data_IF_937081204347
#
_entry.id   IF_937081204347
#
_cell.length_a   1.000
_cell.length_b   1.000
_cell.length_c   1.000
_cell.angle_alpha   90.00
_cell.angle_beta   90.00
_cell.angle_gamma   90.00
#
_symmetry.space_group_name_H-M   'P 1'
#
loop_
_entity.id
_entity.type
_entity.pdbx_description
1 polymer ?
#
# COMPACT_ATOMS: atom_id res chain seq x y z
N UNK A 1 5.44 -5.86 16.22
CA UNK A 1 4.52 -5.07 15.88
C UNK A 1 5.80 -4.14 14.78
N UNK A 2 5.76 -4.16 13.65
CA UNK A 2 6.47 -3.13 12.39
C UNK A 2 5.77 -2.20 12.05
N UNK A 3 6.42 -0.80 11.58
CA UNK A 3 6.36 0.43 11.03
C UNK A 3 6.64 0.08 10.06
N UNK A 4 5.68 0.73 8.47
CA UNK A 4 5.48 0.61 7.36
C UNK A 4 5.96 1.90 7.22
N UNK A 5 7.30 2.78 6.17
CA UNK A 5 6.68 3.81 5.52
C UNK A 5 5.84 3.47 3.87
N UNK A 6 4.68 4.03 3.80
CA UNK A 6 3.80 3.83 2.74
C UNK A 6 4.30 4.42 1.25
N UNK A 7 4.51 3.50 0.19
CA UNK A 7 4.38 3.87 -0.87
C UNK A 7 3.69 5.19 -1.30
N UNK A 8 3.88 6.61 -1.82
CA UNK A 8 5.47 6.36 -2.44
C UNK A 8 6.56 6.79 -1.63
N UNK A 9 5.83 7.72 -0.43
CA UNK A 9 6.96 8.23 0.69
C UNK A 9 8.32 7.18 1.47
N UNK A 10 8.01 5.77 0.75
CA UNK A 10 9.02 4.68 1.33
C UNK A 10 10.30 5.00 -0.18
N UNK A 11 10.33 5.37 -1.07
CA UNK A 11 11.07 5.88 -2.07
C UNK A 11 12.39 6.59 -1.47
N UNK A 12 11.72 7.95 -0.44
CA UNK A 12 12.59 8.61 0.05
C UNK A 12 12.62 8.38 1.37
N UNK A 13 12.14 7.86 2.36
CA UNK A 13 12.52 8.17 3.92
C UNK A 13 13.01 6.63 3.75
N UNK A 14 14.12 6.24 4.40
CA UNK A 14 14.61 5.21 5.15
C UNK A 14 15.21 5.73 6.38
N UNK A 15 14.66 4.55 7.05
CA UNK A 15 14.96 4.37 8.82
C UNK A 15 15.54 3.50 9.04
N UNK A 16 16.18 3.01 9.84
CA UNK A 16 16.13 1.36 10.56
C UNK A 16 14.98 0.99 11.35
N UNK A 17 14.19 2.19 11.60
CA UNK A 17 13.19 1.80 12.69
C UNK A 17 11.86 1.41 11.83
N UNK A 18 11.87 1.41 11.12
CA UNK A 18 10.45 0.97 9.82
C UNK A 18 11.02 0.21 8.61
N UNK A 19 9.91 -0.15 7.94
CA UNK A 19 10.18 -0.73 6.50
C UNK A 19 9.67 -0.22 5.13
N UNK A 20 10.44 0.22 4.23
CA UNK A 20 9.78 1.87 3.69
C UNK A 20 9.71 0.67 2.75
N UNK A 21 7.83 0.80 1.98
CA UNK A 21 7.51 0.26 0.63
C UNK A 21 7.98 1.35 -0.38
N UNK A 22 8.50 0.83 -1.66
CA UNK A 22 9.10 1.49 -2.63
C UNK A 22 7.84 1.32 -3.58
N UNK A 23 7.70 2.29 -5.03
CA UNK A 23 6.87 2.23 -5.52
C UNK A 23 5.95 2.91 -5.36
N UNK A 24 4.66 2.80 -6.19
CA UNK A 24 4.16 1.77 -6.62
C UNK A 24 4.56 1.47 -8.03
N UNK A 25 5.51 0.47 -8.56
CA UNK A 25 5.59 0.09 -9.64
C UNK A 25 4.99 -0.16 -11.15
N UNK A 26 5.03 -0.18 -11.57
CA UNK A 26 4.32 -0.48 -13.17
C UNK A 26 5.40 -1.27 -13.88
N UNK A 27 5.08 -2.25 -15.12
CA UNK A 27 5.62 -2.93 -15.67
C UNK A 27 6.37 -1.38 -16.51
N UNK A 28 6.13 -0.90 -17.51
CA UNK A 28 6.11 0.42 -18.55
C UNK A 28 6.62 1.33 -17.44
N UNK A 29 7.01 2.38 -17.82
CA UNK A 29 7.81 3.57 -17.15
C UNK A 29 6.49 4.54 -17.66
N UNK A 30 5.86 5.48 -16.49
CA UNK A 30 4.82 6.23 -16.15
C UNK A 30 5.23 7.62 -16.20
N UNK A 31 5.48 8.90 -16.77
CA UNK A 31 6.82 9.34 -17.19
C UNK A 31 6.01 10.64 -16.31
N UNK A 32 6.29 12.01 -16.00
CA UNK A 32 5.44 13.23 -15.62
C UNK A 32 4.86 13.34 -14.37
N UNK A 33 5.66 12.90 -13.31
CA UNK A 33 5.65 12.52 -11.79
C UNK A 33 5.11 13.78 -10.92
N UNK A 34 6.12 14.62 -11.83
CA UNK A 34 6.59 16.26 -10.68
C UNK A 34 5.41 16.95 -11.35
N UNK A 35 5.13 17.15 -12.52
CA UNK A 35 4.10 17.73 -13.63
C UNK A 35 2.59 17.42 -12.85
N UNK A 36 2.02 16.09 -12.83
CA UNK A 36 0.95 15.23 -12.07
C UNK A 36 0.98 15.89 -10.64
N UNK A 37 1.95 15.64 -10.00
CA UNK A 37 1.72 16.25 -8.60
C UNK A 37 1.59 17.59 -8.16
N UNK A 38 2.55 18.50 -9.07
CA UNK A 38 2.30 20.10 -8.57
C UNK A 38 0.40 20.68 -9.60
N UNK A 39 -0.09 19.64 -10.25
CA UNK A 39 -1.06 19.75 -10.89
C UNK A 39 -2.20 18.94 -9.90
N UNK A 40 -1.93 17.78 -9.25
CA UNK A 40 -3.38 17.48 -8.66
C UNK A 40 -3.34 17.41 -7.34
N UNK A 41 -1.89 17.22 -6.45
CA UNK A 41 -1.55 17.41 -5.27
C UNK A 41 -2.23 18.72 -4.42
N UNK A 42 -3.32 18.58 -3.40
CA UNK A 42 -3.87 19.11 -2.75
C UNK A 42 -4.22 18.99 -0.83
N UNK A 43 -4.02 20.10 -0.66
CA UNK A 43 -4.83 19.86 0.95
C UNK A 43 -5.78 20.59 1.07
N UNK A 44 -6.76 19.69 1.23
CA UNK A 44 -8.40 19.74 1.83
C UNK A 44 -9.03 20.07 3.15
N UNK A 45 -9.76 20.64 3.70
CA UNK A 45 -10.66 20.08 4.86
C UNK A 45 -10.67 18.62 5.35
N UNK A 46 -11.37 17.76 4.21
CA UNK A 46 -10.56 16.40 4.43
C UNK A 46 -9.34 16.01 4.52
N UNK A 47 -8.65 16.53 3.86
CA UNK A 47 -7.27 15.26 4.26
C UNK A 47 -6.69 15.76 2.86
N UNK A 48 -5.61 14.99 2.38
CA UNK A 48 -4.54 15.31 1.01
C UNK A 48 -5.47 14.50 0.19
N UNK A 49 -5.74 15.70 -1.16
CA UNK A 49 -6.03 14.49 -2.51
C UNK A 49 -5.24 14.33 -3.46
N UNK A 50 -4.81 13.42 -4.47
CA UNK A 50 -3.82 13.51 -5.36
C UNK A 50 -4.52 12.33 -6.45
N UNK A 51 -4.19 12.62 -7.88
CA UNK A 51 -4.58 11.78 -8.70
C UNK A 51 -3.00 11.83 -9.92
N UNK A 52 -1.99 11.45 -8.83
CA UNK A 52 -1.07 11.25 -9.71
C UNK A 52 -0.78 9.94 -10.49
N UNK A 53 -1.62 8.95 -10.52
CA UNK A 53 -1.74 7.87 -11.86
C UNK A 53 -0.81 7.12 -11.91
N UNK A 54 0.27 6.43 -10.80
CA UNK A 54 1.32 5.49 -10.82
C UNK A 54 2.09 6.13 -11.40
N UNK A 55 2.72 7.12 -11.08
CA UNK A 55 3.71 7.38 -12.43
C UNK A 55 4.91 7.23 -12.09
N UNK A 56 5.75 6.30 -12.38
CA UNK A 56 7.34 5.92 -11.97
C UNK A 56 7.98 5.84 -13.00
N UNK A 57 9.77 4.89 -13.16
CA UNK A 57 10.53 4.89 -13.69
C UNK A 57 10.33 3.47 -14.40
N UNK A 58 9.59 2.77 -13.94
CA UNK A 58 9.17 1.38 -14.39
C UNK A 58 10.15 -0.20 -13.30
N UNK A 59 9.17 -0.82 -13.84
CA UNK A 59 9.99 -2.06 -12.45
C UNK A 59 11.39 -2.40 -12.32
N UNK A 60 11.98 -2.54 -13.91
CA UNK A 60 13.02 -2.65 -14.16
C UNK A 60 14.30 -1.67 -13.28
N UNK A 61 14.06 -0.31 -13.04
CA UNK A 61 14.60 0.48 -12.56
C UNK A 61 13.83 0.68 -11.12
N UNK A 62 13.11 0.28 -10.71
CA UNK A 62 12.67 0.35 -9.31
C UNK A 62 13.28 -1.04 -8.89
N UNK A 63 13.58 -2.47 -9.48
CA UNK A 63 14.43 -3.30 -8.95
C UNK A 63 15.86 -3.13 -8.27
N UNK A 64 16.38 -2.19 -8.93
CA UNK A 64 18.23 -1.88 -9.44
C UNK A 64 18.14 -0.65 -7.98
N UNK A 65 17.04 -0.40 -7.48
CA UNK A 65 17.48 0.24 -6.34
C UNK A 65 17.08 -0.74 -5.02
N UNK A 66 16.21 -2.06 -5.03
CA UNK A 66 15.81 -2.65 -4.26
C UNK A 66 16.40 -2.79 -3.24
N UNK A 67 16.43 -2.91 -1.97
CA UNK A 67 16.76 -3.30 -0.62
C UNK A 67 16.21 -4.47 -0.54
N UNK A 68 17.09 -5.76 0.37
CA UNK A 68 15.97 -6.91 1.07
C UNK A 68 15.19 -6.27 1.92
N UNK A 69 15.42 -5.39 2.72
CA UNK A 69 14.89 -4.50 4.11
C UNK A 69 13.75 -3.81 3.52
N UNK A 70 13.26 -3.82 2.48
CA UNK A 70 12.23 -3.14 1.92
C UNK A 70 11.07 -4.09 1.15
N UNK A 71 10.11 -3.18 0.88
CA UNK A 71 8.97 -3.87 0.60
C UNK A 71 8.67 -3.25 -0.86
N UNK A 72 8.54 -4.06 -1.86
CA UNK A 72 8.20 -3.72 -3.05
C UNK A 72 6.90 -3.42 -3.74
N UNK A 73 6.56 -2.52 -3.65
CA UNK A 73 5.10 -2.53 -3.99
C UNK A 73 4.83 -2.23 -5.86
N UNK A 74 3.81 -3.37 -6.07
CA UNK A 74 3.59 -3.61 -7.76
C UNK A 74 2.01 -3.34 -8.01
N UNK A 75 1.94 -2.41 -9.38
CA UNK A 75 0.37 -2.10 -9.70
C UNK A 75 0.47 -2.55 -11.26
N UNK A 76 -0.52 -3.52 -11.45
CA UNK A 76 -1.12 -4.06 -12.63
C UNK A 76 -1.92 -3.35 -13.25
N UNK A 77 -1.57 -2.56 -14.53
CA UNK A 77 -2.15 -2.04 -15.40
C UNK A 77 -3.17 -2.41 -16.78
N UNK A 78 -2.44 -3.16 -17.45
CA UNK A 78 -2.64 -3.76 -18.18
C UNK A 78 -2.97 -5.77 -18.39
N UNK A 79 -3.95 -6.39 -18.59
CA UNK A 79 -4.35 -7.65 -18.45
C UNK A 79 -2.92 -8.60 -18.38
N UNK A 80 -1.85 -8.50 -18.73
CA UNK A 80 -0.95 -9.89 -18.46
C UNK A 80 0.25 -8.71 -17.59
N UNK A 81 0.44 -7.47 -17.63
CA UNK A 81 1.34 -7.31 -16.56
C UNK A 81 1.72 -8.00 -15.45
N UNK A 82 0.55 -9.00 -14.78
CA UNK A 82 1.06 -9.79 -13.68
C UNK A 82 2.07 -10.89 -14.13
N UNK A 83 1.80 -11.57 -15.62
CA UNK A 83 2.77 -12.53 -15.89
C UNK A 83 4.12 -11.97 -16.18
N UNK A 84 4.36 -10.77 -16.90
CA UNK A 84 5.03 -10.05 -16.91
C UNK A 84 6.05 -9.84 -16.00
N UNK A 85 5.79 -9.22 -14.31
CA UNK A 85 5.97 -9.19 -13.39
C UNK A 85 6.54 -10.28 -12.79
N UNK A 86 6.20 -11.60 -13.21
CA UNK A 86 6.68 -12.76 -12.33
C UNK A 86 7.77 -13.52 -13.49
N UNK A 87 8.15 -13.05 -14.87
CA UNK A 87 8.85 -13.41 -15.19
C UNK A 87 10.47 -12.12 -14.74
N UNK A 88 10.19 -11.23 -14.10
CA UNK A 88 11.07 -10.16 -13.40
C UNK A 88 11.14 -9.66 -12.19
N UNK A 89 10.60 -10.41 -11.41
CA UNK A 89 10.68 -10.42 -10.31
C UNK A 89 10.72 -11.44 -9.32
N UNK A 90 12.32 -11.11 -8.58
CA UNK A 90 12.64 -13.05 -8.20
C UNK A 90 11.90 -13.57 -7.01
N UNK A 91 11.44 -14.57 -6.37
CA UNK A 91 10.78 -14.95 -5.56
C UNK A 91 11.54 -14.24 -4.02
N UNK A 92 12.48 -14.21 -3.73
CA UNK A 92 13.18 -13.52 -2.70
C UNK A 92 12.37 -12.07 -2.42
N UNK A 93 12.11 -11.15 -3.12
CA UNK A 93 11.82 -9.88 -3.34
C UNK A 93 10.56 -9.59 -2.21
N UNK A 94 10.43 -8.86 -1.24
CA UNK A 94 9.14 -8.42 -0.78
C UNK A 94 8.46 -8.04 -1.36
N UNK A 95 6.83 -8.32 -1.35
CA UNK A 95 6.28 -7.22 -2.25
C UNK A 95 4.85 -7.09 -1.74
N UNK A 96 4.09 -5.84 -2.14
CA UNK A 96 3.26 -5.39 -1.84
C UNK A 96 2.05 -5.02 -3.09
N UNK A 97 1.16 -6.14 -3.13
CA UNK A 97 0.44 -6.11 -4.51
C UNK A 97 -0.81 -4.88 -4.28
N UNK A 98 -0.48 -3.86 -5.02
CA UNK A 98 -1.30 -2.30 -4.81
C UNK A 98 -2.56 -3.10 -5.85
N UNK A 99 -3.87 -3.92 -5.18
CA UNK A 99 -4.65 -3.99 -6.18
C UNK A 99 -5.80 -3.07 -6.24
N UNK A 100 -5.36 -1.94 -5.65
CA UNK A 100 -6.63 -1.02 -5.32
C UNK A 100 -6.41 0.47 -5.96
N UNK A 101 -5.45 0.90 -6.81
CA UNK A 101 -5.33 2.55 -6.97
C UNK A 101 -6.24 3.53 -7.30
N UNK A 102 -6.76 4.05 -6.63
CA UNK A 102 -8.08 4.69 -7.18
C UNK A 102 -7.85 5.76 -8.41
N UNK A 103 -6.75 5.89 -8.96
CA UNK A 103 -6.25 6.58 -10.24
C UNK A 103 -5.79 6.21 -11.52
N UNK A 104 -6.43 4.50 -11.32
CA UNK A 104 -6.72 3.68 -12.78
C UNK A 104 -8.00 3.07 -13.11
N UNK A 105 -8.60 3.22 -14.06
CA UNK A 105 -10.00 3.03 -14.76
C UNK A 105 -10.57 1.38 -14.49
N UNK A 106 -9.24 0.62 -14.25
CA UNK A 106 -9.24 -1.07 -14.42
C UNK A 106 -8.42 -1.71 -13.37
N UNK A 107 -9.01 -2.76 -13.03
CA UNK A 107 -7.80 -3.37 -11.85
C UNK A 107 -8.18 -5.20 -12.21
N UNK A 108 -7.08 -5.56 -12.78
CA UNK A 108 -6.90 -6.23 -12.92
C UNK A 108 -6.33 -7.63 -12.30
N UNK A 109 -6.75 -9.05 -11.58
CA UNK A 109 -6.03 -9.79 -10.80
C UNK A 109 -5.94 -10.66 -11.06
N UNK A 110 -5.63 -11.43 -12.99
CA UNK A 110 -5.57 -12.89 -12.62
C UNK A 110 -4.09 -12.73 -13.18
N UNK A 111 -3.41 -13.88 -12.09
CA UNK A 111 -2.18 -13.91 -12.33
C UNK A 111 -1.15 -13.47 -10.91
N UNK A 112 -2.00 -12.88 -9.76
CA UNK A 112 -1.23 -12.34 -8.47
C UNK A 112 -1.26 -13.98 -7.81
N UNK A 113 -2.02 -14.87 -8.07
CA UNK A 113 -2.21 -16.14 -6.92
C UNK A 113 -0.45 -16.82 -7.33
N UNK A 114 0.21 -16.14 -8.92
CA UNK A 114 1.79 -17.08 -8.99
C UNK A 114 2.82 -16.35 -8.23
N UNK A 115 2.63 -15.47 -7.37
CA UNK A 115 3.03 -14.42 -6.62
C UNK A 115 3.65 -14.97 -5.47
N UNK A 116 2.65 -16.11 -5.18
CA UNK A 116 2.83 -17.08 -3.90
C UNK A 116 3.83 -17.79 -3.31
N UNK A 117 5.24 -17.24 -2.36
CA UNK A 117 6.15 -18.08 -1.85
C UNK A 117 6.20 -17.99 -0.52
N UNK A 118 6.81 -18.76 -0.28
CA UNK A 118 7.46 -19.30 1.46
C UNK A 118 8.32 -18.17 1.68
N UNK A 119 9.27 -17.96 0.99
CA UNK A 119 10.47 -17.37 0.70
C UNK A 119 10.55 -15.86 0.99
N UNK A 120 9.04 -15.36 0.54
CA UNK A 120 8.67 -13.86 0.92
C UNK A 120 8.45 -13.73 2.62
N UNK A 121 9.13 -12.90 3.11
CA UNK A 121 8.96 -12.38 4.60
C UNK A 121 7.25 -11.50 4.59
N UNK A 122 7.44 -10.70 3.61
CA UNK A 122 6.39 -10.01 3.50
C UNK A 122 5.76 -10.19 1.75
N UNK A 123 4.24 -10.67 1.60
CA UNK A 123 3.46 -10.50 0.41
C UNK A 123 1.98 -9.92 1.04
N UNK A 124 1.81 -8.92 0.66
CA UNK A 124 0.91 -8.00 1.63
C UNK A 124 -0.17 -7.84 -0.12
N UNK A 125 -1.87 -7.89 0.26
CA UNK A 125 -1.96 -7.65 -0.42
C UNK A 125 -2.93 -6.17 -0.11
N UNK A 126 -2.68 -4.95 -1.15
CA UNK A 126 -3.23 -3.85 -0.32
C UNK A 126 -4.70 -3.12 -0.74
N UNK A 127 -5.82 -3.30 0.00
CA UNK A 127 -7.32 -2.63 -0.53
C UNK A 127 -7.68 -1.72 -0.86
N UNK A 128 -8.70 -1.34 -1.06
CA UNK A 128 -9.19 0.02 -0.97
C UNK A 128 -10.09 -0.08 -0.11
N UNK A 129 -10.51 1.12 0.32
CA UNK A 129 -11.69 1.63 1.26
C UNK A 129 -13.06 0.76 0.87
N UNK A 130 -12.84 0.81 -0.58
CA UNK A 130 -14.50 0.32 -0.92
C UNK A 130 -14.38 -1.20 -1.32
N UNK A 131 -12.95 -2.00 -1.11
CA UNK A 131 -13.23 -3.26 -1.28
C UNK A 131 -14.61 -4.19 -0.37
N UNK A 132 -15.15 -4.55 -0.63
CA UNK A 132 -16.11 -5.71 -0.16
C UNK A 132 -15.66 -6.73 0.72
N UNK A 133 -16.33 -7.42 1.63
CA UNK A 133 -15.91 -8.48 2.77
C UNK A 133 -16.18 -10.07 1.38
N UNK A 134 -16.78 -9.50 0.57
CA UNK A 134 -16.47 -11.16 -0.30
C UNK A 134 -15.40 -10.97 -1.21
N UNK A 135 -14.96 -9.74 -1.88
CA UNK A 135 -13.47 -9.36 -2.66
C UNK A 135 -12.55 -9.55 -1.46
N UNK A 136 -12.33 -9.54 -0.09
CA UNK A 136 -11.20 -9.68 0.39
C UNK A 136 -11.14 -10.82 1.07
N UNK A 137 -12.52 -12.18 1.55
CA UNK A 137 -11.91 -12.80 1.64
C UNK A 137 -11.79 -13.97 0.41
N UNK A 138 -12.03 -13.59 -1.14
CA UNK A 138 -11.76 -13.98 -2.15
C UNK A 138 -9.85 -13.47 -2.47
N UNK A 139 -9.76 -12.73 -1.72
CA UNK A 139 -8.32 -12.12 -1.98
C UNK A 139 -7.34 -12.51 -1.14
N UNK A 140 -7.85 -13.39 0.46
CA UNK A 140 -7.02 -13.83 1.57
C UNK A 140 -6.99 -15.65 0.84
N UNK A 141 -7.97 -15.62 0.12
CA UNK A 141 -8.13 -17.77 -0.40
C UNK A 141 -7.47 -17.82 -1.31
N UNK A 142 -7.56 -17.01 -2.52
CA UNK A 142 -7.18 -17.13 -4.04
C UNK A 142 -6.18 -17.17 -3.97
N UNK A 143 -5.06 -15.89 -3.25
CA UNK A 143 -3.59 -15.18 -3.83
C UNK A 143 -2.96 -15.42 -2.74
N UNK A 144 -3.36 -15.89 -1.41
CA UNK A 144 -2.51 -16.91 -0.48
C UNK A 144 -1.50 -15.23 0.35
N UNK A 145 -2.26 -14.33 0.54
CA UNK A 145 -1.22 -12.98 1.19
C UNK A 145 -0.92 -13.16 2.35
N UNK A 146 0.00 -12.81 2.96
CA UNK A 146 0.33 -13.07 4.28
C UNK A 146 0.24 -12.05 4.97
N UNK A 147 -0.05 -11.05 4.58
CA UNK A 147 -0.63 -9.46 5.48
C UNK A 147 -1.57 -9.23 3.94
N UNK A 148 -2.30 -8.17 4.69
CA UNK A 148 -3.21 -7.06 4.26
C UNK A 148 -3.30 -5.87 4.87
N UNK A 149 -2.86 -4.72 4.14
CA UNK A 149 -2.86 -3.10 4.03
C UNK A 149 -4.14 -2.96 3.85
N UNK A 150 -4.40 -2.69 4.77
CA UNK A 150 -5.97 -2.08 5.04
C UNK A 150 -5.49 -0.15 5.72
N UNK A 151 -5.58 0.82 4.41
CA UNK A 151 -6.06 0.65 3.20
C UNK A 151 -5.57 1.90 2.48
N UNK A 152 -5.59 1.75 1.09
CA UNK A 152 -5.23 2.83 0.24
C UNK A 152 -5.81 4.18 0.63
N UNK A 153 -5.78 4.79 -0.37
CA UNK A 153 -6.65 6.26 -0.64
C UNK A 153 -8.42 6.44 -1.05
N UNK A 154 -9.21 6.62 -0.11
CA UNK A 154 -10.64 7.08 -0.54
C UNK A 154 -10.74 7.69 -2.08
N UNK A 155 -11.28 6.76 -2.93
CA UNK A 155 -12.01 7.26 -4.16
C UNK A 155 -12.74 8.40 -4.04
N UNK A 156 -12.41 9.81 -4.69
CA UNK A 156 -13.04 10.81 -4.52
C UNK A 156 -13.43 11.77 -6.44
N UNK A 157 -14.40 12.54 -6.56
CA UNK A 157 -13.88 12.91 -7.93
C UNK A 157 -12.86 13.40 -8.58
N UNK A 158 -11.40 13.92 -7.49
CA UNK A 158 -10.30 14.35 -7.96
C UNK A 158 -9.67 13.87 -7.70
N UNK A 159 -9.66 12.46 -7.18
CA UNK A 159 -8.77 11.11 -7.13
C UNK A 159 -8.68 10.45 -5.87
N UNK A 160 -7.83 10.29 -4.85
CA UNK A 160 -7.43 9.09 -4.46
C UNK A 160 -7.55 10.47 -2.87
N UNK A 161 -8.21 10.33 -1.72
CA UNK A 161 -8.28 10.96 -0.62
C UNK A 161 -7.54 10.15 0.48
N UNK A 162 -6.79 11.17 1.66
CA UNK A 162 -5.93 10.75 2.36
C UNK A 162 -6.12 11.35 3.47
N UNK A 163 -5.91 10.13 4.89
CA UNK A 163 -6.10 11.17 6.37
C UNK A 163 -6.80 10.55 7.15
N UNK A 164 -7.69 11.01 8.35
CA UNK A 164 -8.43 10.66 8.98
C UNK A 164 -9.42 10.25 8.21
N UNK A 165 -10.13 10.69 7.69
CA UNK A 165 -11.62 9.72 6.84
C UNK A 165 -10.72 8.46 6.47
N UNK A 166 -9.81 8.08 6.41
CA UNK A 166 -9.86 6.30 6.16
C UNK A 166 -9.73 5.18 7.27
N UNK A 167 -10.07 6.31 8.34
CA UNK A 167 -10.32 5.43 9.86
C UNK A 167 -11.24 4.43 9.74
N UNK A 168 -12.58 4.97 9.85
CA UNK A 168 -13.72 4.04 9.50
C UNK A 168 -13.47 2.61 8.87
N UNK A 169 -12.93 2.82 7.43
CA UNK A 169 -12.49 1.99 6.25
C UNK A 169 -11.39 0.96 7.13
N UNK A 170 -10.30 1.70 7.32
CA UNK A 170 -9.30 0.66 8.15
C UNK A 170 -10.04 -0.32 9.43
N UNK A 171 -10.58 0.40 10.42
CA UNK A 171 -11.12 -0.21 11.32
C UNK A 171 -12.01 -0.99 10.95
N UNK A 172 -13.22 -0.99 10.08
CA UNK A 172 -14.02 -2.30 9.68
C UNK A 172 -13.10 -3.30 9.17
N UNK A 173 -12.25 -3.08 8.35
CA UNK A 173 -11.19 -4.25 7.38
C UNK A 173 -10.42 -4.91 8.88
N UNK A 174 -9.82 -4.45 9.91
CA UNK A 174 -8.59 -4.95 10.53
C UNK A 174 -9.74 -5.92 11.58
N UNK A 175 -10.66 -5.44 11.91
CA UNK A 175 -11.44 -6.39 12.85
C UNK A 175 -12.53 -7.54 12.01
N UNK A 176 -12.71 -7.11 10.71
CA UNK A 176 -13.43 -8.46 10.38
C UNK A 176 -11.93 -9.43 9.64
N UNK A 177 -11.14 -9.09 9.54
CA UNK A 177 -9.90 -9.52 9.19
C UNK A 177 -9.03 -10.84 10.83
N UNK A 178 -9.02 -9.99 11.98
CA UNK A 178 -8.88 -10.41 12.99
C UNK A 178 -9.55 -11.34 13.50
N UNK A 179 -11.02 -10.77 13.50
CA UNK A 179 -12.38 -12.48 13.66
C UNK A 179 -12.35 -13.53 13.01
N UNK A 180 -12.28 -13.56 11.78
CA UNK A 180 -12.37 -14.36 10.51
C UNK A 180 -11.09 -14.90 10.13
N UNK A 181 -9.99 -14.36 9.99
CA UNK A 181 -8.66 -15.12 9.32
C UNK A 181 -7.46 -14.23 10.05
N UNK A 182 -7.13 -15.36 11.31
CA UNK A 182 -7.10 -15.03 12.59
C UNK A 182 -4.93 -15.48 12.01
N UNK A 183 -4.95 -16.35 10.76
CA UNK A 183 -3.31 -16.25 10.31
C UNK A 183 -2.70 -15.02 9.21
N UNK A 184 -4.02 -14.12 8.89
CA UNK A 184 -3.34 -12.92 8.09
C UNK A 184 -3.18 -11.61 9.07
N UNK A 185 -2.00 -11.30 8.73
CA UNK A 185 -1.98 -10.25 9.68
C UNK A 185 -2.30 -9.12 8.94
N UNK A 186 -2.46 -7.89 9.77
CA UNK A 186 -2.99 -6.75 8.60
C UNK A 186 -1.80 -5.61 9.92
N UNK A 187 -1.94 -4.40 8.33
CA UNK A 187 -1.22 -3.67 8.42
C UNK A 187 -2.31 -2.10 8.27
N UNK A 188 -2.49 -1.71 9.25
CA UNK A 188 -3.12 -0.80 9.54
C UNK A 188 -2.81 0.72 9.24
N UNK A 189 -3.55 1.12 7.89
CA UNK A 189 -2.88 2.51 7.39
C UNK A 189 -4.23 3.49 7.18
N UNK A 190 -3.63 4.89 7.24
CA UNK A 190 -4.75 5.78 6.89
C UNK A 190 -5.05 6.22 8.82
N UNK A 191 -5.28 7.67 8.17
CA UNK A 191 -5.27 8.63 9.62
C UNK A 191 -4.28 8.83 10.79
N UNK A 192 -3.01 8.10 10.61
CA UNK A 192 -2.33 7.88 11.69
C UNK A 192 -1.13 9.40 11.47
N UNK A 193 -1.18 10.40 12.75
CA UNK A 193 -0.67 11.62 13.06
C UNK A 193 -0.32 11.59 15.04
N UNK A 194 -0.35 10.60 15.54
CA UNK A 194 -0.37 10.61 16.79
C UNK A 194 -0.23 8.96 17.34
N UNK A 195 0.81 9.29 18.37
CA UNK A 195 0.90 7.69 19.20
C UNK A 195 -0.27 7.26 19.30
N UNK A 196 -1.21 8.00 19.50
CA UNK A 196 -2.90 7.45 20.02
C UNK A 196 -3.95 6.72 18.76
N UNK A 197 -3.32 7.19 17.63
CA UNK A 197 -4.08 6.76 16.40
C UNK A 197 -3.30 4.73 16.32
N UNK A 198 -1.57 5.34 16.57
CA UNK A 198 -1.19 3.92 16.34
C UNK A 198 -1.99 2.73 17.64
N UNK A 199 -1.90 3.35 18.75
CA UNK A 199 -2.18 2.44 19.86
C UNK A 199 -3.70 2.31 19.37
N UNK A 200 -4.58 2.68 18.88
CA UNK A 200 -5.85 2.67 18.59
C UNK A 200 -5.87 1.68 17.53
N UNK A 201 -4.78 1.52 16.57
CA UNK A 201 -5.21 1.03 15.73
C UNK A 201 -4.85 -0.95 16.27
N UNK A 202 -3.91 -0.96 16.90
CA UNK A 202 -3.47 -1.77 18.08
C UNK A 202 -4.26 -2.59 18.38
N UNK A 203 -4.95 -1.87 19.85
CA UNK A 203 -6.09 -2.64 20.59
C UNK A 203 -7.28 -3.01 19.89
N UNK A 204 -7.71 -2.21 18.70
CA UNK A 204 -8.29 -3.27 18.05
C UNK A 204 -8.08 -4.33 16.49
N UNK A 205 -6.53 -4.88 17.16
CA UNK A 205 -6.09 -6.30 16.66
C UNK A 205 -5.30 -5.93 15.53
N UNK A 206 -5.14 -4.69 14.86
CA UNK A 206 -3.87 -4.36 14.31
C UNK A 206 -2.48 -4.89 14.75
N UNK A 207 -1.81 -5.79 13.64
CA UNK A 207 -0.40 -6.23 13.81
C UNK A 207 0.74 -5.71 13.34
N UNK A 208 0.15 -4.44 12.49
CA UNK A 208 1.09 -3.68 12.22
C UNK A 208 0.44 -2.21 11.73
N UNK A 209 1.61 -1.00 11.69
CA UNK A 209 1.01 0.44 11.08
C UNK A 209 1.82 1.16 9.92
N UNK A 210 0.96 1.61 9.13
CA UNK A 210 1.49 1.93 7.88
C UNK A 210 1.57 3.89 7.68
N UNK A 211 2.51 4.53 7.86
CA UNK A 211 2.93 5.77 7.79
C UNK A 211 2.41 6.30 6.24
N UNK A 212 1.34 7.68 5.83
CA UNK A 212 1.26 7.88 4.93
C UNK A 212 1.92 9.10 4.99
N UNK A 213 0.32 10.00 4.83
CA UNK A 213 0.30 11.23 4.97
C UNK A 213 0.70 12.24 6.02
N UNK A 214 1.05 11.28 7.28
CA UNK A 214 2.24 12.05 8.00
C UNK A 214 3.80 12.57 7.83
N UNK A 215 4.06 11.83 6.77
CA UNK A 215 4.84 11.98 5.81
C UNK A 215 5.58 13.11 5.52
N UNK A 216 4.29 14.23 5.45
CA UNK A 216 3.88 15.57 4.94
C UNK A 216 4.60 15.98 6.06
N UNK A 217 4.66 15.79 6.83
CA UNK A 217 5.06 16.98 8.55
C UNK A 217 5.91 16.03 8.89
N UNK A 218 7.94 16.25 8.67
CA UNK A 218 8.50 15.31 9.09
C UNK A 218 9.02 15.52 10.86
N UNK A 219 8.12 16.47 11.67
CA UNK A 219 8.51 16.45 13.20
C UNK A 219 7.49 15.66 13.81
N UNK A 220 5.70 15.29 13.15
CA UNK A 220 5.66 14.54 13.42
C UNK A 220 5.69 13.43 13.25
N UNK A 221 6.29 12.68 11.97
CA UNK A 221 6.37 11.88 11.66
C UNK A 221 7.69 11.00 12.78
N UNK A 222 8.94 12.30 12.82
CA UNK A 222 10.03 11.78 13.94
C UNK A 222 9.07 11.32 15.52
N UNK A 223 8.28 11.98 15.83
CA UNK A 223 7.37 11.64 17.38
C UNK A 223 7.09 10.02 17.27
N UNK A 224 6.79 9.33 16.22
CA UNK A 224 5.98 8.33 15.44
C UNK A 224 6.79 7.06 15.57
N UNK A 225 8.06 7.45 14.95
CA UNK A 225 9.61 6.59 14.92
C UNK A 225 10.07 6.46 15.86
#
# INVERSE_FOLDING_TARGET
MSKFIAAPFGNYIKTEKTISVTGSWTIEKRTGRLIQIAKTLRLTKRGWVNKIGLRNPGVVNGLKKYKENEVFSIAGIEKDDWKDFTKIIPDTVNLEINMSCPNIDKHYTDGIEDFSSNSREWFIGKISPTTTFKELENYITKFGFKQIHACNTLPVPNGGLSGKELIPYTTKFIKHITDNYPHVETIAGGGIYTKADIKYYMDIGANHVSLGTVCFNPLKLRKLL
#
